data_IF_626573479978
#
_entry.id   IF_626573479978
#
_cell.length_a   1.000
_cell.length_b   1.000
_cell.length_c   1.000
_cell.angle_alpha   90.00
_cell.angle_beta   90.00
_cell.angle_gamma   90.00
#
_symmetry.space_group_name_H-M   'P 1'
#
loop_
_entity.id
_entity.type
_entity.pdbx_description
1 polymer ?
#
# COMPACT_ATOMS: atom_id res chain seq x y z
N UNK A 1 6.25 -0.63 -0.39
CA UNK A 1 7.45 -0.84 0.69
C UNK A 1 8.06 0.19 1.78
N UNK A 2 8.96 0.84 0.90
CA UNK A 2 9.89 1.51 1.97
C UNK A 2 9.86 2.46 2.61
N UNK A 3 8.90 3.98 1.40
CA UNK A 3 8.35 4.93 2.13
C UNK A 3 7.57 4.77 3.35
N UNK A 4 6.21 3.56 2.96
CA UNK A 4 5.68 2.91 4.32
C UNK A 4 6.49 2.90 5.03
N UNK A 5 7.87 1.68 5.24
CA UNK A 5 8.56 1.95 6.59
C UNK A 5 8.95 2.98 6.73
N UNK A 6 9.64 4.31 6.45
CA UNK A 6 9.85 5.27 6.63
C UNK A 6 8.89 6.28 7.89
N UNK A 7 7.91 5.92 7.22
CA UNK A 7 6.46 6.09 7.84
C UNK A 7 6.13 5.77 9.12
N UNK A 8 6.14 4.51 8.90
CA UNK A 8 5.65 3.75 10.34
C UNK A 8 6.92 4.34 11.52
N UNK A 9 8.02 4.23 11.44
CA UNK A 9 8.74 5.43 11.97
C UNK A 9 8.49 6.54 12.83
N UNK A 10 7.56 7.42 11.79
CA UNK A 10 7.23 8.35 12.24
C UNK A 10 5.87 8.18 13.12
N UNK A 11 5.26 7.15 13.03
CA UNK A 11 3.94 6.52 14.63
C UNK A 11 4.73 6.37 15.85
N UNK A 12 5.67 6.70 16.53
CA UNK A 12 6.00 6.24 17.52
C UNK A 12 5.74 7.28 18.40
N UNK A 13 5.03 7.29 19.55
CA UNK A 13 4.55 7.79 20.14
C UNK A 13 2.96 8.38 20.21
N UNK A 14 2.53 7.93 18.85
CA UNK A 14 1.61 8.64 18.42
C UNK A 14 0.06 7.36 18.73
N UNK A 15 0.53 6.34 18.50
CA UNK A 15 -0.69 4.99 18.58
C UNK A 15 -0.40 4.41 19.56
N UNK A 16 -1.38 4.33 21.01
CA UNK A 16 -0.91 3.56 22.23
C UNK A 16 -1.09 1.96 21.78
N UNK A 17 -0.12 1.20 22.36
CA UNK A 17 0.23 0.11 22.04
C UNK A 17 0.67 -0.63 20.64
N UNK A 18 1.11 0.55 19.96
CA UNK A 18 1.87 -0.10 18.63
C UNK A 18 3.46 -0.07 19.01
N UNK A 19 4.02 -1.19 18.49
CA UNK A 19 4.80 -1.72 18.43
C UNK A 19 5.48 -0.84 17.05
N UNK A 20 6.24 0.27 16.38
CA UNK A 20 6.12 0.83 15.96
C UNK A 20 7.79 -0.46 15.02
N UNK A 21 8.43 -0.83 15.22
CA UNK A 21 9.54 -1.94 15.07
C UNK A 21 9.17 -2.91 14.38
N UNK A 22 7.70 -3.41 15.04
CA UNK A 22 7.33 -4.58 14.23
C UNK A 22 6.56 -4.22 13.36
N UNK A 23 5.48 -2.89 13.39
CA UNK A 23 5.08 -2.13 11.80
C UNK A 23 6.18 -1.82 11.03
N UNK A 24 7.50 -1.11 10.76
CA UNK A 24 8.33 -1.43 10.03
C UNK A 24 8.89 -2.12 9.23
N UNK A 25 9.16 -3.37 10.27
CA UNK A 25 9.23 -4.78 9.52
C UNK A 25 8.06 -5.75 8.79
N UNK A 26 6.59 -5.37 9.19
CA UNK A 26 5.74 -5.74 8.77
C UNK A 26 5.50 -5.50 6.95
N UNK A 27 5.78 -3.81 7.33
CA UNK A 27 5.77 -2.32 5.86
C UNK A 27 6.94 -3.29 4.73
N UNK A 28 7.84 -3.87 5.35
CA UNK A 28 8.86 -4.49 4.55
C UNK A 28 8.72 -5.95 4.08
N UNK A 29 7.83 -6.65 4.69
CA UNK A 29 7.46 -8.06 3.91
C UNK A 29 6.07 -8.50 3.72
N UNK A 30 4.87 -7.07 3.94
CA UNK A 30 3.76 -7.38 3.47
C UNK A 30 3.44 -7.95 1.85
N UNK A 31 4.19 -7.52 1.18
CA UNK A 31 4.26 -7.57 -0.36
C UNK A 31 5.54 -8.13 -0.60
N UNK A 32 6.04 -8.87 0.24
CA UNK A 32 7.84 -9.49 -0.37
C UNK A 32 7.22 -10.78 -1.46
N UNK A 33 5.95 -11.60 -1.42
CA UNK A 33 5.42 -12.32 -2.50
C UNK A 33 5.50 -12.05 -4.09
N UNK A 34 5.41 -10.79 -4.17
CA UNK A 34 5.27 -10.11 -5.34
C UNK A 34 6.13 -9.97 -5.94
N UNK A 35 7.59 -10.33 -5.60
CA UNK A 35 8.73 -10.56 -5.93
C UNK A 35 8.93 -11.97 -7.18
N UNK A 36 7.72 -13.23 -6.21
CA UNK A 36 8.01 -14.21 -7.19
C UNK A 36 6.46 -14.01 -8.03
N UNK A 37 5.36 -13.66 -7.21
CA UNK A 37 3.87 -13.44 -7.79
C UNK A 37 3.18 -12.72 -8.92
N UNK A 38 4.12 -11.54 -9.04
CA UNK A 38 4.20 -10.04 -9.61
C UNK A 38 2.93 -9.36 -8.82
N UNK A 39 2.99 -8.02 -9.10
CA UNK A 39 2.20 -6.83 -8.40
C UNK A 39 0.97 -6.60 -9.34
N UNK A 40 -0.04 -7.69 -9.08
CA UNK A 40 -1.33 -7.83 -10.13
C UNK A 40 -2.41 -6.64 -9.34
N UNK A 41 -2.38 -5.55 -10.53
CA UNK A 41 -3.83 -4.72 -10.19
C UNK A 41 -4.47 -4.69 -10.89
N UNK A 42 -6.03 -4.20 -10.77
CA UNK A 42 -6.58 -4.34 -11.54
C UNK A 42 -6.88 -4.28 -12.59
N UNK A 43 -5.90 -3.13 -13.33
CA UNK A 43 -5.75 -2.68 -14.48
C UNK A 43 -4.79 -3.33 -15.31
N UNK A 44 -4.42 -4.48 -15.08
CA UNK A 44 -2.66 -4.98 -15.61
C UNK A 44 -3.31 -5.36 -17.12
N UNK A 45 -4.25 -5.19 -17.88
CA UNK A 45 -4.49 -5.33 -19.43
C UNK A 45 -4.23 -6.40 -19.78
N UNK A 46 -4.40 -7.73 -19.16
CA UNK A 46 -4.08 -9.09 -19.70
C UNK A 46 -5.74 -9.75 -20.20
N UNK A 47 -5.31 -10.53 -21.63
CA UNK A 47 -6.71 -11.21 -22.02
C UNK A 47 -7.44 -11.86 -20.55
N UNK A 48 -8.61 -11.56 -20.61
CA UNK A 48 -9.49 -12.33 -19.28
C UNK A 48 -9.18 -13.65 -18.96
N UNK A 49 -8.85 -15.20 -19.59
CA UNK A 49 -8.17 -16.13 -19.62
C UNK A 49 -6.88 -15.60 -19.10
N UNK A 50 -6.28 -14.96 -19.46
CA UNK A 50 -4.85 -14.94 -18.11
C UNK A 50 -4.57 -14.26 -17.17
N UNK A 51 -5.92 -13.47 -16.92
CA UNK A 51 -5.89 -12.72 -16.07
C UNK A 51 -6.88 -13.93 -14.93
N UNK A 52 -7.50 -14.72 -15.33
CA UNK A 52 -8.07 -15.79 -14.77
C UNK A 52 -7.28 -16.98 -14.00
N UNK A 53 -6.10 -17.19 -15.08
CA UNK A 53 -5.36 -18.60 -14.73
C UNK A 53 -4.16 -17.20 -13.70
N UNK A 54 -3.63 -16.37 -14.07
CA UNK A 54 -3.01 -15.31 -12.80
C UNK A 54 -3.86 -15.19 -11.76
N UNK A 55 -4.98 -14.71 -12.09
CA UNK A 55 -5.45 -14.24 -10.84
C UNK A 55 -5.63 -15.45 -9.84
N UNK A 56 -6.26 -16.49 -10.34
CA UNK A 56 -6.48 -17.86 -9.41
C UNK A 56 -5.11 -18.31 -9.15
N UNK A 57 -3.90 -17.71 -9.54
CA UNK A 57 -2.82 -18.34 -8.97
C UNK A 57 -2.28 -17.25 -7.86
N UNK A 58 -2.45 -15.81 -8.27
CA UNK A 58 -1.96 -14.84 -7.25
C UNK A 58 -2.58 -14.29 -6.41
N UNK A 59 -4.16 -14.77 -6.56
CA UNK A 59 -4.58 -13.93 -5.77
C UNK A 59 -5.00 -15.12 -4.65
N UNK A 60 -4.99 -16.39 -5.01
CA UNK A 60 -4.85 -17.55 -4.09
C UNK A 60 -4.38 -17.21 -3.13
N UNK A 61 -4.32 -17.39 -1.59
CA UNK A 61 -3.59 -17.31 -0.64
C UNK A 61 -2.54 -18.15 -0.53
N UNK A 62 -2.91 -19.43 -0.85
CA UNK A 62 -1.65 -20.30 -1.14
C UNK A 62 -1.09 -20.12 -1.23
N UNK A 63 -1.22 -19.44 -2.99
CA UNK A 63 0.32 -19.19 -3.70
C UNK A 63 1.32 -18.48 -3.36
N UNK A 64 0.36 -17.13 -3.12
CA UNK A 64 1.43 -16.29 -1.92
C UNK A 64 1.88 -16.72 -0.99
N UNK A 65 1.26 -16.95 0.19
CA UNK A 65 1.64 -18.10 1.18
C UNK A 65 3.29 -19.24 0.61
N UNK A 66 2.96 -19.67 -0.38
CA UNK A 66 4.06 -20.68 -0.99
C UNK A 66 5.48 -19.67 -1.29
N UNK A 67 4.76 -18.28 -1.87
CA UNK A 67 5.68 -17.72 -2.46
C UNK A 67 6.67 -16.87 -1.48
N UNK A 68 5.89 -16.88 -0.18
CA UNK A 68 6.96 -16.06 0.33
C UNK A 68 7.67 -16.97 2.00
N UNK A 69 7.29 -18.62 1.58
CA UNK A 69 8.04 -20.07 2.12
C UNK A 69 9.10 -20.15 0.93
N UNK A 70 9.10 -20.11 -0.13
CA UNK A 70 10.00 -20.05 -1.16
C UNK A 70 11.22 -19.03 -1.12
N UNK A 71 10.86 -17.81 -0.50
CA UNK A 71 11.59 -16.79 0.02
C UNK A 71 12.17 -16.82 0.87
N UNK A 72 11.25 -16.84 2.10
CA UNK A 72 12.30 -16.91 3.14
C UNK A 72 13.33 -18.53 3.53
N UNK A 73 13.28 -19.80 2.21
CA UNK A 73 14.07 -20.84 2.38
C UNK A 73 15.23 -20.40 1.98
N UNK A 74 15.31 -18.96 1.23
CA UNK A 74 16.51 -18.59 0.65
C UNK A 74 17.48 -18.00 1.81
N UNK A 75 16.79 -17.98 3.04
CA UNK A 75 17.64 -17.38 4.55
C UNK A 75 17.49 -18.84 5.50
N UNK A 76 18.93 -19.10 5.92
CA UNK A 76 18.51 -19.89 7.18
C UNK A 76 17.43 -19.66 8.60
N UNK A 77 16.63 -20.38 8.79
CA UNK A 77 15.86 -20.62 9.65
C UNK A 77 15.97 -19.49 11.23
N UNK A 78 17.41 -19.72 11.23
CA UNK A 78 17.71 -19.38 12.52
C UNK A 78 18.18 -17.82 12.57
N UNK A 79 18.14 -17.70 11.45
CA UNK A 79 17.96 -16.15 11.07
C UNK A 79 17.05 -15.01 11.17
N UNK A 80 16.11 -15.11 10.05
CA UNK A 80 15.09 -14.73 9.77
C UNK A 80 13.52 -15.70 9.40
N UNK A 81 14.24 -16.56 8.67
CA UNK A 81 12.83 -17.24 7.37
C UNK A 81 10.86 -17.15 8.17
N UNK A 82 11.56 -17.69 9.08
CA UNK A 82 10.04 -18.05 9.60
C UNK A 82 9.64 -16.70 10.70
N UNK A 83 10.23 -15.50 10.77
CA UNK A 83 9.58 -14.19 10.96
C UNK A 83 9.12 -13.56 10.25
N UNK A 84 9.65 -13.93 8.61
CA UNK A 84 8.99 -12.89 7.35
C UNK A 84 7.89 -13.77 7.22
N UNK A 85 7.52 -14.91 7.35
CA UNK A 85 6.29 -15.93 6.96
C UNK A 85 5.13 -15.72 7.99
N UNK A 86 5.60 -15.41 9.46
CA UNK A 86 4.88 -15.02 10.58
C UNK A 86 4.29 -13.52 10.50
N UNK A 87 5.02 -12.54 10.02
CA UNK A 87 4.71 -11.36 9.50
C UNK A 87 3.63 -10.55 8.73
N UNK A 88 3.95 -11.90 7.15
CA UNK A 88 3.27 -12.28 6.12
C UNK A 88 1.60 -12.56 6.41
N UNK A 89 1.42 -13.52 7.43
CA UNK A 89 0.39 -14.04 7.84
C UNK A 89 -0.30 -13.05 8.64
N UNK A 90 0.57 -12.45 9.73
CA UNK A 90 -0.07 -11.64 10.37
C UNK A 90 -1.27 -10.32 9.42
N UNK A 91 0.27 -10.14 8.64
CA UNK A 91 -0.30 -8.72 8.22
C UNK A 91 -2.02 -8.87 7.25
N UNK A 92 -1.61 -10.45 6.11
CA UNK A 92 -2.87 -11.15 5.73
C UNK A 92 -3.98 -11.13 6.56
N UNK A 93 -3.71 -11.40 8.11
CA UNK A 93 -5.05 -11.74 8.39
C UNK A 93 -5.60 -10.57 9.38
N UNK A 94 -5.35 -9.69 9.35
CA UNK A 94 -5.47 -8.57 9.67
C UNK A 94 -5.99 -7.91 11.27
N UNK A 95 -5.70 -9.38 12.13
CA UNK A 95 -6.10 -8.93 13.46
C UNK A 95 -5.15 -8.32 14.65
N UNK A 96 -3.99 -8.01 14.19
CA UNK A 96 -3.19 -7.07 15.33
C UNK A 96 -2.90 -5.57 14.88
N UNK A 97 -3.42 -4.47 15.53
CA UNK A 97 -2.67 -3.57 16.04
C UNK A 97 -1.69 -3.35 14.46
N UNK A 98 -0.82 -3.52 14.60
CA UNK A 98 0.32 -3.76 13.72
C UNK A 98 -0.11 -4.00 12.13
N UNK A 99 -0.84 -4.95 11.96
CA UNK A 99 -1.32 -5.23 10.62
C UNK A 99 -2.45 -4.61 9.96
N UNK A 100 -3.20 -3.88 11.12
CA UNK A 100 -4.03 -2.58 10.68
C UNK A 100 -3.38 -1.39 10.39
N UNK A 101 -2.37 -0.71 11.37
CA UNK A 101 -1.92 0.05 10.79
C UNK A 101 -0.98 -0.01 9.50
N UNK A 102 -0.04 -0.83 9.50
CA UNK A 102 0.36 -1.00 7.99
C UNK A 102 -0.60 -1.50 7.16
N UNK A 103 -1.73 -1.34 7.37
CA UNK A 103 -3.20 -1.49 6.21
C UNK A 103 -3.09 0.17 5.90
N UNK A 104 -3.27 0.79 7.13
CA UNK A 104 -3.38 2.09 6.51
C UNK A 104 -1.90 3.22 5.71
N UNK A 105 -0.81 2.42 6.40
CA UNK A 105 -0.06 2.81 5.78
C UNK A 105 0.06 2.25 4.40
N UNK A 106 -0.04 1.45 3.59
CA UNK A 106 0.01 1.11 2.65
C UNK A 106 -0.80 1.62 1.34
N UNK A 107 -2.44 2.34 2.43
CA UNK A 107 -3.31 2.78 1.60
C UNK A 107 -2.92 4.65 1.11
N UNK A 108 -2.43 4.79 2.26
CA UNK A 108 -2.40 6.26 2.58
C UNK A 108 -0.88 6.55 1.34
N UNK A 109 -0.03 5.20 1.85
CA UNK A 109 1.38 5.67 0.37
C UNK A 109 0.84 5.26 -0.68
N UNK A 110 -0.29 4.77 -0.97
CA UNK A 110 -0.85 4.82 -2.45
C UNK A 110 -1.71 5.94 -2.91
N UNK A 111 -1.92 6.09 -2.27
CA UNK A 111 -2.71 7.95 -2.96
C UNK A 111 -1.91 8.96 -2.58
N UNK A 112 -0.71 8.84 -1.76
CA UNK A 112 0.27 9.79 -1.78
C UNK A 112 0.93 9.88 -3.05
N UNK A 113 1.38 8.72 -3.77
CA UNK A 113 1.84 8.27 -4.87
C UNK A 113 1.10 8.91 -6.15
N UNK A 114 -0.06 9.10 -6.11
CA UNK A 114 -1.33 8.98 -6.79
C UNK A 114 -1.12 10.41 -7.04
N UNK A 115 -1.14 11.50 -6.09
CA UNK A 115 -1.14 12.96 -6.14
C UNK A 115 0.62 13.31 -6.51
N UNK A 116 1.56 12.53 -6.26
CA UNK A 116 2.96 12.82 -6.54
C UNK A 116 2.65 12.94 -7.96
N UNK A 117 2.35 12.04 -8.58
CA UNK A 117 2.13 11.41 -10.26
C UNK A 117 0.93 12.58 -10.71
N UNK A 118 -0.28 12.91 -10.48
CA UNK A 118 -1.05 13.63 -10.99
C UNK A 118 -0.31 15.22 -10.84
N UNK A 119 1.05 15.95 -10.16
CA UNK A 119 1.50 16.55 -10.54
C UNK A 119 2.55 16.39 -10.95
N UNK A 120 3.06 15.63 -11.03
CA UNK A 120 4.63 15.53 -12.35
C UNK A 120 3.78 15.31 -13.43
N UNK A 121 2.43 14.94 -13.88
CA UNK A 121 2.22 14.15 -15.45
C UNK A 121 1.34 14.87 -15.42
N UNK A 122 0.05 15.71 -14.81
CA UNK A 122 -0.99 15.59 -15.54
C UNK A 122 -2.26 14.98 -15.51
N UNK A 123 -2.07 13.82 -15.56
CA UNK A 123 -3.01 13.02 -15.50
C UNK A 123 -3.73 12.60 -14.26
N UNK A 124 -5.32 11.97 -14.69
CA UNK A 124 -6.34 12.09 -14.05
C UNK A 124 -5.77 10.54 -13.32
N UNK A 125 -5.57 10.49 -11.59
CA UNK A 125 -5.74 9.40 -10.80
C UNK A 125 -6.78 9.56 -9.89
N UNK A 126 -8.29 10.04 -9.82
CA UNK A 126 -8.91 10.11 -9.43
C UNK A 126 -9.35 9.22 -8.68
N UNK A 127 -9.24 8.13 -9.17
CA UNK A 127 -9.93 6.63 -8.39
C UNK A 127 -9.43 5.91 -7.92
N UNK A 128 -7.93 6.60 -7.74
CA UNK A 128 -7.15 5.83 -6.25
C UNK A 128 -7.75 6.80 -4.93
N UNK A 129 -7.83 8.03 -5.56
CA UNK A 129 -8.69 8.65 -3.79
C UNK A 129 -10.04 8.17 -3.44
N UNK A 130 -11.08 7.91 -4.63
CA UNK A 130 -11.93 7.09 -4.63
C UNK A 130 -12.70 6.25 -3.68
N UNK A 131 -11.35 5.06 -3.99
CA UNK A 131 -11.44 3.64 -3.31
C UNK A 131 -10.96 3.69 -1.91
N UNK A 132 -10.09 4.77 -1.57
CA UNK A 132 -9.80 5.01 -0.98
C UNK A 132 -10.41 5.66 0.89
N UNK A 133 -11.66 6.45 0.27
CA UNK A 133 -12.83 7.14 0.93
C UNK A 133 -13.13 6.88 2.65
N UNK A 134 -13.55 5.38 2.87
CA UNK A 134 -13.50 4.99 3.97
C UNK A 134 -12.83 4.14 4.18
N UNK A 135 -11.50 4.01 4.20
CA UNK A 135 -10.81 3.19 4.64
C UNK A 135 -9.68 3.58 5.63
N UNK A 136 -9.54 5.06 5.73
CA UNK A 136 -8.60 5.70 6.76
C UNK A 136 -9.49 5.73 8.32
N UNK A 137 -9.78 4.93 9.18
CA UNK A 137 -10.29 4.91 10.55
C UNK A 137 -9.64 5.33 11.91
N UNK A 138 -8.35 4.97 12.22
CA UNK A 138 -7.42 4.99 12.95
C UNK A 138 -6.49 6.81 13.13
N UNK A 139 -6.17 7.25 13.60
CA UNK A 139 -5.40 8.41 14.13
C UNK A 139 -3.77 7.59 14.40
N UNK A 140 -3.02 8.61 13.29
CA UNK A 140 -3.68 9.65 13.19
C UNK A 140 -3.48 9.75 11.38
N UNK A 141 -3.81 8.92 11.09
CA UNK A 141 -4.08 8.33 9.44
C UNK A 141 -5.33 9.29 8.87
N UNK A 142 -6.29 9.08 9.64
CA UNK A 142 -7.44 10.44 9.03
C UNK A 142 -7.58 11.41 8.97
N UNK A 143 -6.07 12.00 9.81
CA UNK A 143 -5.85 13.41 9.49
C UNK A 143 -4.87 13.19 8.74
N UNK A 144 -3.75 12.49 8.89
CA UNK A 144 -2.89 12.50 6.96
C UNK A 144 -3.65 12.52 5.80
N UNK A 145 -4.47 12.13 5.72
CA UNK A 145 -5.74 11.72 4.66
C UNK A 145 -6.39 13.15 4.36
N UNK A 146 -7.47 13.11 5.13
CA UNK A 146 -7.70 14.84 5.40
C UNK A 146 -7.12 16.07 4.49
N UNK A 147 -5.58 15.95 5.33
CA UNK A 147 -4.96 16.67 5.09
C UNK A 147 -4.00 16.80 3.37
N UNK A 148 -3.94 15.49 3.16
CA UNK A 148 -3.36 15.22 1.61
C UNK A 148 -4.79 15.52 0.64
N UNK A 149 -5.85 15.06 0.53
CA UNK A 149 -7.11 15.52 0.05
C UNK A 149 -7.06 17.10 0.01
N UNK A 150 -6.82 17.91 1.14
CA UNK A 150 -6.74 19.46 1.24
C UNK A 150 -5.92 19.90 0.22
N UNK A 151 -4.45 18.90 -0.12
CA UNK A 151 -3.71 19.99 -0.81
C UNK A 151 -4.16 19.47 -2.44
N UNK A 152 -4.30 18.37 -2.83
CA UNK A 152 -4.82 17.99 -3.71
C UNK A 152 -6.07 18.71 -4.58
N UNK A 153 -7.12 19.11 -3.37
CA UNK A 153 -8.26 20.03 -4.22
C UNK A 153 -7.72 21.02 -4.15
N UNK A 154 -6.60 22.15 -3.65
CA UNK A 154 -6.11 23.02 -3.63
C UNK A 154 -5.50 23.17 -4.94
N UNK A 155 -4.59 21.83 -5.55
CA UNK A 155 -3.69 22.05 -6.50
C UNK A 155 -4.66 22.08 -7.74
N UNK A 156 -5.51 20.92 -7.79
CA UNK A 156 -6.59 20.85 -8.83
C UNK A 156 -7.28 22.57 -9.04
N UNK A 157 -7.85 23.13 -8.12
CA UNK A 157 -8.60 24.27 -8.17
C UNK A 157 -7.60 25.44 -8.81
N UNK A 158 -6.14 25.50 -8.26
CA UNK A 158 -5.07 26.23 -9.14
C UNK A 158 -5.01 25.62 -10.72
N UNK A 159 -4.73 24.60 -10.87
CA UNK A 159 -4.72 24.37 -12.49
C UNK A 159 -5.89 24.18 -13.19
N UNK A 160 -7.03 24.05 -12.58
CA UNK A 160 -8.20 24.12 -13.45
C UNK A 160 -8.36 25.76 -14.20
N UNK A 161 -8.01 26.58 -13.65
CA UNK A 161 -7.68 28.06 -13.89
C UNK A 161 -6.93 28.31 -15.09
N UNK A 162 -5.97 27.81 -15.55
CA UNK A 162 -5.20 28.04 -16.37
C UNK A 162 -5.41 27.38 -17.39
N UNK A 163 -6.14 26.52 -17.65
CA UNK A 163 -6.76 25.65 -18.95
C UNK A 163 -7.84 26.39 -19.67
N UNK A 164 -8.90 27.40 -18.60
CA UNK A 164 -9.78 27.87 -19.42
C UNK A 164 -9.16 29.18 -20.18
N UNK A 165 -7.80 29.51 -20.52
CA UNK A 165 -7.17 31.10 -21.28
C UNK A 165 -7.24 30.30 -22.31
N UNK A 166 -7.28 28.74 -23.25
CA UNK A 166 -6.23 28.00 -24.30
C UNK A 166 -7.01 27.86 -25.11
N UNK A 167 -8.64 28.31 -24.84
CA UNK A 167 -9.82 27.33 -25.96
C UNK A 167 -10.60 28.76 -26.55
N UNK A 168 -9.91 29.85 -27.37
CA UNK A 168 -10.73 30.69 -27.68
C UNK A 168 -9.57 30.97 -29.23
#
# INVERSE_FOLDING_TARGET
MYRMAVLAMSLEGQIEGLDVSRAVFMSLVHDLAEAIVGDITPHCGVSDEEKYERENQASDPLISCTAIQEIASLVPVTVSGNQWVELWREYEAQNTLEAKVVKHLDKFDMIAQAYEYERKYGIDLSQFFESTKTVFTIAPFVTWDAELRKQRDEWLRSNRSVDGYQRE
#
